data_IF_689538859277
#
_entry.id   IF_689538859277
#
_cell.length_a   1.000
_cell.length_b   1.000
_cell.length_c   1.000
_cell.angle_alpha   90.00
_cell.angle_beta   90.00
_cell.angle_gamma   90.00
#
_symmetry.space_group_name_H-M   'P 1'
#
loop_
_entity.id
_entity.type
_entity.pdbx_description
1 polymer ?
#
# COMPACT_ATOMS: atom_id res chain seq x y z
N UNK A 1 -4.38 2.37 20.31
CA UNK A 1 -3.44 2.32 19.21
C UNK A 1 -2.22 3.29 18.29
N UNK A 2 -2.00 4.21 18.39
CA UNK A 2 -1.18 5.67 17.89
C UNK A 2 -1.62 6.73 18.01
N UNK A 3 -1.00 7.26 17.18
CA UNK A 3 -1.31 8.97 17.14
C UNK A 3 -2.27 9.48 16.05
N UNK A 4 -3.40 10.18 15.85
CA UNK A 4 -4.02 10.70 15.13
C UNK A 4 -2.78 11.42 13.85
N UNK A 5 -3.34 11.47 12.31
CA UNK A 5 -2.82 11.05 11.42
C UNK A 5 -1.75 12.51 11.03
N UNK A 6 -2.30 13.78 11.47
CA UNK A 6 -2.29 14.68 11.84
C UNK A 6 -0.61 15.12 12.88
N UNK A 7 -1.04 14.94 13.97
CA UNK A 7 0.37 14.30 14.94
C UNK A 7 1.41 13.87 14.42
N UNK A 8 0.76 12.53 13.50
CA UNK A 8 2.22 11.92 13.31
C UNK A 8 2.74 11.76 11.99
N UNK A 9 2.24 12.72 11.42
CA UNK A 9 2.56 13.86 9.80
C UNK A 9 3.47 14.72 10.48
N UNK A 10 3.40 15.41 11.54
CA UNK A 10 4.40 16.83 12.13
C UNK A 10 5.71 15.99 12.48
N UNK A 11 5.52 15.07 12.98
CA UNK A 11 6.58 13.68 13.12
C UNK A 11 7.16 13.41 12.00
N UNK A 12 6.55 13.10 11.22
CA UNK A 12 7.16 12.67 9.65
C UNK A 12 7.97 13.98 9.39
N UNK A 13 7.54 14.93 9.19
CA UNK A 13 8.01 16.38 8.67
C UNK A 13 9.48 16.74 9.10
N UNK A 14 9.24 16.71 10.38
CA UNK A 14 10.34 16.93 11.36
C UNK A 14 11.23 15.69 11.44
N UNK A 15 11.31 14.27 11.13
CA UNK A 15 12.67 13.47 10.96
C UNK A 15 13.10 13.86 9.79
N UNK A 16 12.39 14.02 8.58
CA UNK A 16 12.56 14.67 7.12
C UNK A 16 13.62 15.84 7.53
N UNK A 17 13.48 16.97 8.19
CA UNK A 17 14.02 18.49 8.54
C UNK A 17 15.49 17.68 9.17
N UNK A 18 15.28 17.01 10.23
CA UNK A 18 16.56 16.84 10.47
C UNK A 18 17.44 15.46 10.22
N UNK A 19 17.24 15.12 9.14
CA UNK A 19 17.45 14.42 8.00
C UNK A 19 17.97 14.83 6.77
N UNK A 20 18.32 16.13 6.54
CA UNK A 20 18.25 16.51 5.57
C UNK A 20 20.01 16.25 4.67
N UNK A 21 20.06 15.83 3.23
CA UNK A 21 21.30 15.47 2.74
C UNK A 21 21.14 14.25 3.02
N UNK A 22 21.11 13.30 3.74
CA UNK A 22 21.78 12.09 4.22
C UNK A 22 20.11 10.94 3.05
N UNK A 23 20.59 9.59 2.85
CA UNK A 23 19.87 8.64 2.62
C UNK A 23 19.08 8.22 3.63
N UNK A 24 17.64 8.18 3.71
CA UNK A 24 16.74 7.82 4.39
C UNK A 24 15.44 7.09 3.66
N UNK A 25 15.54 5.90 4.46
CA UNK A 25 14.09 5.61 3.84
C UNK A 25 13.52 5.53 5.06
N UNK A 26 11.94 6.41 5.53
CA UNK A 26 11.13 6.53 6.07
C UNK A 26 9.46 6.02 6.20
N UNK A 27 9.42 5.01 6.51
CA UNK A 27 7.59 4.35 6.76
C UNK A 27 7.25 4.99 7.86
N UNK A 28 5.83 5.66 7.10
CA UNK A 28 5.03 6.10 8.17
C UNK A 28 3.59 5.18 7.88
N UNK A 29 3.15 4.84 9.14
CA UNK A 29 1.81 3.85 8.96
C UNK A 29 0.77 4.89 9.49
N UNK A 30 -0.44 5.12 8.61
CA UNK A 30 -1.70 5.60 9.12
C UNK A 30 -2.36 4.68 10.23
N UNK A 31 -3.50 5.07 11.00
CA UNK A 31 -4.24 4.43 11.94
C UNK A 31 -5.56 5.05 11.44
N UNK A 32 -5.89 6.59 11.06
CA UNK A 32 -7.23 7.14 11.39
C UNK A 32 -8.06 6.25 10.48
N UNK A 33 -7.87 5.68 9.34
CA UNK A 33 -9.14 4.33 8.96
C UNK A 33 -8.96 3.39 9.38
N UNK A 34 -8.05 2.52 10.32
CA UNK A 34 -8.66 1.33 11.51
C UNK A 34 -10.02 2.14 12.12
N UNK A 35 -10.47 0.87 12.10
CA UNK A 35 -11.45 0.37 13.41
C UNK A 35 -11.03 0.76 14.77
N UNK A 36 -11.95 1.04 15.50
CA UNK A 36 -13.21 2.05 15.98
C UNK A 36 -12.95 3.14 14.97
N UNK A 37 -12.42 3.49 14.09
CA UNK A 37 -12.11 4.85 13.69
C UNK A 37 -12.19 5.93 14.77
N UNK A 38 -10.60 6.30 15.31
CA UNK A 38 -10.45 7.27 16.45
C UNK A 38 -10.35 8.33 16.23
N UNK A 39 -10.61 9.06 14.92
CA UNK A 39 -10.71 10.01 14.65
C UNK A 39 -12.56 10.64 15.18
N UNK A 40 -13.46 9.75 15.35
CA UNK A 40 -14.83 10.18 15.63
C UNK A 40 -14.69 11.09 16.96
N UNK A 41 -15.42 12.43 16.27
CA UNK A 41 -15.08 13.37 17.26
C UNK A 41 -14.03 14.09 17.05
N UNK A 42 -12.75 13.80 17.34
CA UNK A 42 -11.99 14.74 16.51
C UNK A 42 -12.21 15.52 15.87
N UNK A 43 -11.57 17.07 15.84
CA UNK A 43 -11.95 18.02 14.96
C UNK A 43 -12.95 18.20 14.41
N UNK A 44 -14.25 17.19 14.51
CA UNK A 44 -15.26 17.19 14.17
C UNK A 44 -16.08 19.33 13.45
N UNK A 45 -15.54 19.76 14.29
CA UNK A 45 -16.04 20.96 13.64
C UNK A 45 -15.23 21.37 12.19
N UNK A 46 -14.45 21.17 12.19
CA UNK A 46 -13.18 21.24 10.49
C UNK A 46 -14.12 20.27 9.26
N UNK A 47 -14.59 19.60 9.69
CA UNK A 47 -15.71 18.44 8.88
C UNK A 47 -17.07 19.37 8.09
N UNK A 48 -16.96 19.59 6.65
CA UNK A 48 -18.32 20.33 6.17
C UNK A 48 -19.71 19.46 6.81
N UNK A 49 -20.76 19.38 6.73
CA UNK A 49 -21.93 19.48 7.33
C UNK A 49 -22.43 17.81 6.77
N UNK A 50 -22.32 18.39 5.13
CA UNK A 50 -22.51 16.63 4.31
C UNK A 50 -21.47 15.29 4.77
N UNK A 51 -20.38 15.42 5.47
CA UNK A 51 -19.86 14.84 5.77
C UNK A 51 -20.00 14.25 7.01
N UNK A 52 -19.70 15.48 7.71
CA UNK A 52 -19.74 15.04 9.46
C UNK A 52 -20.93 14.36 9.84
N UNK A 53 -22.01 14.63 9.60
CA UNK A 53 -23.41 13.97 9.55
C UNK A 53 -23.78 12.74 8.72
N UNK A 54 -22.76 12.02 7.88
CA UNK A 54 -22.74 11.27 6.89
C UNK A 54 -23.18 9.79 7.75
N UNK A 55 -23.81 9.28 8.08
CA UNK A 55 -24.60 7.97 8.72
C UNK A 55 -23.20 6.81 8.97
N UNK A 56 -22.98 6.70 7.68
CA UNK A 56 -21.04 5.96 7.35
C UNK A 56 -19.80 6.57 7.72
N UNK A 57 -19.71 5.94 8.50
CA UNK A 57 -18.28 6.46 9.52
C UNK A 57 -17.18 6.18 8.36
N UNK A 58 -16.94 5.70 7.44
CA UNK A 58 -16.31 5.38 6.43
C UNK A 58 -16.22 6.77 5.36
N UNK A 59 -16.95 7.50 4.89
CA UNK A 59 -16.82 8.54 4.46
C UNK A 59 -16.37 9.61 5.03
N UNK A 60 -16.34 9.84 6.61
CA UNK A 60 -15.32 10.80 7.57
C UNK A 60 -14.27 10.19 7.35
N UNK A 61 -13.79 8.84 7.52
CA UNK A 61 -12.62 8.59 7.86
C UNK A 61 -11.53 8.55 6.44
N UNK A 62 -12.20 8.83 5.43
CA UNK A 62 -11.78 8.64 3.73
C UNK A 62 -11.67 10.37 3.73
N UNK A 63 -12.33 10.97 4.23
CA UNK A 63 -12.73 12.52 3.96
C UNK A 63 -11.46 13.16 5.23
N UNK A 64 -11.00 12.58 6.34
CA UNK A 64 -10.23 12.71 7.33
C UNK A 64 -8.80 12.63 6.40
N UNK A 65 -8.69 11.72 6.46
CA UNK A 65 -7.37 11.13 5.69
C UNK A 65 -7.11 12.08 4.59
N UNK A 66 -7.87 12.40 4.03
CA UNK A 66 -7.70 13.28 2.57
C UNK A 66 -6.79 14.55 3.14
N UNK A 67 -7.94 14.92 3.72
CA UNK A 67 -7.16 16.31 4.63
C UNK A 67 -6.02 16.26 5.13
N UNK A 68 -5.58 14.93 5.68
CA UNK A 68 -4.24 15.09 6.88
C UNK A 68 -3.23 14.98 5.47
N UNK A 69 -3.34 14.25 4.56
CA UNK A 69 -2.35 14.35 3.91
C UNK A 69 -2.39 15.36 2.99
N UNK A 70 -3.63 15.72 2.36
CA UNK A 70 -3.23 17.08 1.79
C UNK A 70 -2.35 18.43 2.54
N UNK A 71 -2.87 18.15 3.85
CA UNK A 71 -1.84 19.55 5.00
C UNK A 71 -0.34 18.96 4.99
N UNK A 72 -0.06 17.49 4.76
CA UNK A 72 1.11 17.21 5.45
C UNK A 72 2.62 17.90 4.12
N UNK A 73 1.35 17.22 2.52
CA UNK A 73 2.04 17.63 1.43
C UNK A 73 2.20 19.68 1.23
N UNK A 74 1.40 20.05 1.86
CA UNK A 74 1.35 21.81 1.79
C UNK A 74 2.62 21.89 2.55
N UNK A 75 2.67 21.24 3.85
CA UNK A 75 3.69 21.82 4.89
C UNK A 75 5.13 20.77 4.24
N UNK A 76 5.21 20.35 3.95
CA UNK A 76 6.29 19.39 2.86
C UNK A 76 6.73 20.35 1.73
N UNK A 77 6.12 21.04 1.01
CA UNK A 77 6.10 21.68 0.19
C UNK A 77 7.07 23.52 0.55
N UNK A 78 6.21 23.99 1.87
CA UNK A 78 6.70 25.17 2.44
C UNK A 78 7.71 24.64 3.44
N UNK A 79 8.26 23.72 3.27
CA UNK A 79 9.32 23.21 3.92
C UNK A 79 10.61 23.10 3.45
N UNK A 80 10.74 23.15 1.98
CA UNK A 80 11.10 22.58 1.30
C UNK A 80 11.91 21.09 1.49
N UNK A 81 10.73 20.01 1.72
CA UNK A 81 11.10 19.17 1.64
C UNK A 81 10.65 18.13 0.55
N UNK A 82 10.16 18.99 -0.51
CA UNK A 82 9.66 18.61 -1.86
C UNK A 82 11.08 18.41 -2.83
N UNK A 83 11.30 18.40 -2.65
CA UNK A 83 13.12 18.68 -3.12
C UNK A 83 13.14 17.47 -4.39
N UNK A 84 13.71 17.80 -5.09
CA UNK A 84 14.38 16.92 -6.54
C UNK A 84 14.72 15.28 -5.78
N UNK A 85 15.35 15.27 -4.79
CA UNK A 85 15.82 14.13 -4.26
C UNK A 85 15.20 13.13 -3.27
N UNK A 86 13.76 14.19 -3.37
CA UNK A 86 12.89 13.27 -2.08
C UNK A 86 11.69 12.73 -3.23
N UNK A 87 11.27 11.41 -2.94
CA UNK A 87 10.63 10.48 -3.28
C UNK A 87 9.11 10.31 -1.79
N UNK A 88 7.70 10.46 -2.70
CA UNK A 88 6.94 10.30 -1.48
C UNK A 88 6.05 8.89 -2.32
N UNK A 89 5.94 7.76 -1.69
CA UNK A 89 5.71 6.81 -1.61
C UNK A 89 4.37 6.63 -0.81
N UNK A 90 3.27 6.68 -1.80
CA UNK A 90 1.59 6.40 -0.71
C UNK A 90 1.00 5.00 -1.39
N UNK A 91 0.21 4.31 -0.24
CA UNK A 91 -0.02 3.13 -0.65
C UNK A 91 -0.53 2.70 0.74
N UNK A 92 -1.47 1.30 0.58
CA UNK A 92 -2.11 0.83 1.88
C UNK A 92 -1.27 -0.57 2.12
N UNK A 93 -1.72 -1.17 3.69
CA UNK A 93 -1.25 -2.10 3.72
C UNK A 93 -2.24 -3.45 3.37
N UNK A 94 -3.71 -2.90 3.32
CA UNK A 94 -4.15 -3.99 2.92
C UNK A 94 -5.46 -3.15 2.35
N UNK A 95 -6.55 -3.80 1.18
CA UNK A 95 -8.28 -3.48 1.44
C UNK A 95 -9.05 -3.19 2.83
N UNK A 96 -9.83 -2.70 2.86
CA UNK A 96 -11.07 -2.81 3.79
C UNK A 96 -11.47 -3.89 3.98
N UNK A 97 -11.86 -4.71 4.91
CA UNK A 97 -12.06 -5.64 5.39
C UNK A 97 -13.68 -6.30 4.55
N UNK A 98 -14.16 -7.04 4.03
CA UNK A 98 -15.38 -7.31 3.70
C UNK A 98 -16.46 -7.43 5.02
N UNK A 99 -17.60 -6.68 4.90
CA UNK A 99 -18.51 -6.78 5.28
C UNK A 99 -18.93 -5.73 6.45
N UNK A 100 -18.00 -4.66 6.87
CA UNK A 100 -17.92 -3.24 7.15
C UNK A 100 -18.61 -2.33 6.86
N UNK A 101 -18.36 -1.12 6.99
CA UNK A 101 -19.12 -0.02 6.66
C UNK A 101 -18.75 0.75 5.65
N UNK A 102 -17.76 -0.10 5.05
CA UNK A 102 -16.92 0.16 3.58
C UNK A 102 -18.01 -0.93 2.32
N UNK A 103 -18.39 -1.89 2.50
CA UNK A 103 -19.28 -2.87 2.05
C UNK A 103 -20.75 -1.95 1.30
N UNK A 104 -21.02 -1.20 2.03
CA UNK A 104 -22.26 -0.31 2.40
C UNK A 104 -22.02 1.03 1.31
N UNK A 105 -20.95 1.00 0.75
CA UNK A 105 -20.83 2.04 0.00
C UNK A 105 -20.25 1.66 -1.39
N UNK A 106 -20.01 0.48 -1.32
CA UNK A 106 -19.42 -0.10 -2.55
C UNK A 106 -20.05 -1.38 -3.03
N UNK A 107 -21.41 -1.37 -3.96
CA UNK A 107 -22.36 -2.57 -4.08
C UNK A 107 -21.15 -3.91 -4.86
N UNK A 108 -20.29 -3.29 -5.55
CA UNK A 108 -18.78 -4.69 -5.93
C UNK A 108 -18.06 -5.10 -5.09
N UNK A 109 -18.18 -4.75 -3.63
CA UNK A 109 -17.93 -5.17 -2.68
C UNK A 109 -17.99 -6.36 -2.05
N UNK A 110 -18.97 -6.83 -2.51
CA UNK A 110 -19.75 -8.14 -1.95
C UNK A 110 -19.44 -9.28 -3.04
N UNK A 111 -18.48 -9.11 -3.99
CA UNK A 111 -17.72 -10.11 -5.23
C UNK A 111 -17.05 -10.76 -3.72
N UNK A 112 -17.17 -12.25 -3.80
CA UNK A 112 -16.42 -13.14 -3.13
C UNK A 112 -14.87 -13.17 -2.57
N UNK A 113 -14.44 -12.23 -3.44
CA UNK A 113 -12.63 -11.75 -3.33
C UNK A 113 -12.62 -10.95 -2.13
N UNK A 114 -12.14 -11.54 -1.38
CA UNK A 114 -11.98 -10.13 0.03
C UNK A 114 -10.61 -9.63 -0.12
N UNK A 115 -10.06 -8.98 -2.22
CA UNK A 115 -9.05 -8.64 -2.50
C UNK A 115 -9.33 -7.60 -3.10
N UNK A 116 -9.23 -6.49 -3.25
CA UNK A 116 -9.23 -5.42 -3.95
C UNK A 116 -8.06 -4.70 -3.96
N UNK A 117 -7.66 -3.91 -5.27
CA UNK A 117 -6.45 -3.79 -5.77
C UNK A 117 -6.31 -2.37 -4.57
N UNK A 118 -5.24 -2.01 -4.06
CA UNK A 118 -4.91 -1.22 -3.33
C UNK A 118 -3.86 0.05 -4.25
N UNK A 119 -4.09 1.66 -3.76
CA UNK A 119 -3.51 2.39 -4.53
C UNK A 119 -1.95 2.32 -4.23
N UNK A 120 -1.19 3.10 -5.23
CA UNK A 120 0.33 2.79 -4.72
C UNK A 120 0.32 3.86 -6.21
N UNK A 121 0.74 5.23 -5.05
CA UNK A 121 1.35 6.41 -5.76
C UNK A 121 2.79 7.02 -5.76
N UNK A 122 3.82 7.43 -7.11
CA UNK A 122 4.86 7.73 -6.74
C UNK A 122 5.22 9.48 -7.01
N UNK A 123 5.01 10.16 -5.87
CA UNK A 123 5.07 11.62 -5.74
C UNK A 123 6.65 12.11 -5.73
N UNK A 124 6.72 12.85 -6.80
CA UNK A 124 8.59 13.48 -6.44
C UNK A 124 8.35 14.81 -8.25
N UNK A 125 9.42 16.06 -7.93
CA UNK A 125 9.42 16.33 -8.35
C UNK A 125 10.20 16.36 -9.90
N UNK A 126 10.97 15.37 -9.89
CA UNK A 126 12.18 14.47 -10.60
C UNK A 126 11.79 13.16 -11.30
N UNK A 127 10.39 12.81 -11.67
CA UNK A 127 9.92 11.36 -11.71
C UNK A 127 9.85 12.29 -13.00
N UNK A 128 10.47 11.81 -14.08
CA UNK A 128 10.25 11.89 -15.41
C UNK A 128 8.75 11.10 -15.65
N UNK A 129 7.96 11.51 -16.31
CA UNK A 129 6.82 11.06 -16.63
C UNK A 129 6.34 10.28 -16.75
N UNK A 130 5.82 9.11 -15.60
CA UNK A 130 5.83 8.05 -15.21
C UNK A 130 4.19 7.52 -16.59
N UNK A 131 4.46 7.74 -17.90
CA UNK A 131 3.76 7.75 -18.28
C UNK A 131 3.55 6.41 -19.19
N UNK A 132 5.21 6.23 -18.73
CA UNK A 132 5.70 4.29 -19.02
C UNK A 132 5.27 3.55 -17.81
N UNK A 133 5.07 3.88 -16.82
CA UNK A 133 5.66 3.25 -15.40
C UNK A 133 2.93 3.68 -14.93
N UNK A 134 2.31 3.93 -16.05
CA UNK A 134 0.81 3.80 -16.01
C UNK A 134 1.28 2.21 -16.69
N UNK A 135 1.58 0.95 -15.54
CA UNK A 135 0.70 -0.17 -16.41
C UNK A 135 0.21 -0.97 -16.14
N UNK A 136 -1.25 -0.89 -16.57
CA UNK A 136 -2.30 -1.76 -16.26
C UNK A 136 -1.36 -3.24 -16.17
N UNK A 137 -0.58 -3.37 -15.31
CA UNK A 137 0.27 -4.41 -14.79
C UNK A 137 0.16 -4.69 -13.61
N UNK A 138 -0.17 -6.04 -13.50
CA UNK A 138 -0.55 -6.73 -12.18
C UNK A 138 0.79 -6.31 -11.11
N UNK A 139 0.47 -6.06 -10.23
CA UNK A 139 1.59 -5.53 -8.75
C UNK A 139 1.44 -6.42 -7.41
N UNK A 140 2.19 -6.24 -6.56
CA UNK A 140 1.33 -6.41 -5.50
C UNK A 140 2.73 -5.79 -4.30
N UNK A 141 2.80 -6.08 -3.33
CA UNK A 141 3.33 -4.71 -2.06
C UNK A 141 4.96 -5.88 -2.28
N UNK A 142 5.32 -6.71 -2.29
CA UNK A 142 6.12 -7.51 -2.38
C UNK A 142 7.29 -7.13 -3.44
N UNK A 143 6.69 -6.46 -4.30
CA UNK A 143 7.61 -5.73 -5.40
C UNK A 143 7.90 -3.80 -5.20
N UNK A 144 7.79 -3.30 -3.58
CA UNK A 144 7.64 -2.10 -3.31
C UNK A 144 8.69 -2.38 -2.83
N UNK A 145 9.63 -3.41 -2.20
CA UNK A 145 10.94 -3.31 -1.53
C UNK A 145 12.44 -3.43 -2.35
N UNK A 146 12.14 -3.80 -3.41
CA UNK A 146 12.99 -4.00 -5.14
C UNK A 146 13.15 -2.62 -6.02
N UNK A 147 11.77 -2.14 -5.83
CA UNK A 147 11.68 -1.13 -6.41
C UNK A 147 12.10 0.18 -5.73
N UNK A 148 12.04 0.49 -4.64
CA UNK A 148 12.54 1.58 -3.86
C UNK A 148 14.06 1.35 -3.61
N UNK A 149 14.48 -0.14 -3.66
CA UNK A 149 16.34 0.16 -3.10
C UNK A 149 16.76 0.04 -4.73
N UNK A 150 16.16 -0.33 -5.85
CA UNK A 150 16.63 0.69 -7.20
C UNK A 150 16.69 2.10 -7.31
N UNK A 151 15.43 2.76 -7.03
CA UNK A 151 15.24 4.08 -6.52
C UNK A 151 16.15 5.18 -6.01
N UNK A 152 16.66 4.17 -4.50
CA UNK A 152 17.64 4.65 -3.93
C UNK A 152 18.82 4.47 -4.42
N UNK A 153 19.43 3.96 -5.72
CA UNK A 153 20.39 3.50 -6.17
C UNK A 153 21.37 2.09 -5.30
N UNK A 154 20.34 1.41 -4.60
CA UNK A 154 21.02 0.21 -3.77
C UNK A 154 20.91 -1.04 -4.90
N UNK A 155 21.84 -1.88 -4.07
CA UNK A 155 21.81 -3.05 -4.90
C UNK A 155 20.50 -3.77 -4.13
N UNK A 156 19.69 -4.90 -5.49
CA UNK A 156 18.77 -5.30 -4.94
C UNK A 156 19.27 -6.87 -4.33
N UNK A 157 19.19 -7.18 -3.61
CA UNK A 157 19.78 -8.82 -3.51
C UNK A 157 18.47 -9.87 -4.11
N UNK A 158 18.89 -10.55 -5.01
CA UNK A 158 18.87 -11.47 -5.67
C UNK A 158 17.70 -12.42 -4.91
N UNK A 159 17.42 -12.53 -3.47
CA UNK A 159 16.39 -13.13 -2.88
C UNK A 159 15.07 -12.62 -2.65
N UNK A 160 15.01 -11.30 -3.33
CA UNK A 160 13.65 -10.65 -3.23
C UNK A 160 12.20 -11.68 -4.48
N UNK A 161 11.50 -12.18 -3.67
CA UNK A 161 10.61 -12.33 -4.74
C UNK A 161 9.86 -11.52 -5.65
N UNK A 162 9.45 -9.90 -5.37
CA UNK A 162 8.98 -9.13 -5.61
C UNK A 162 9.98 -8.47 -7.00
N UNK A 163 9.86 -7.89 -8.22
CA UNK A 163 10.42 -7.10 -9.21
C UNK A 163 10.59 -5.90 -9.10
N UNK A 164 11.44 -5.26 -9.31
CA UNK A 164 12.06 -3.57 -9.58
C UNK A 164 9.91 -3.38 -10.74
N UNK A 165 9.06 -2.62 -9.97
CA UNK A 165 8.07 -2.03 -11.42
C UNK A 165 8.64 -1.48 -12.22
N UNK A 166 9.72 -0.99 -12.15
CA UNK A 166 10.39 0.52 -13.23
C UNK A 166 10.84 -0.55 -14.41
N UNK A 167 10.84 -1.26 -14.70
CA UNK A 167 10.95 -2.45 -15.52
C UNK A 167 9.79 -2.95 -15.72
N UNK A 168 10.09 -3.25 -17.36
CA UNK A 168 9.36 -4.42 -18.26
C UNK A 168 9.15 -5.81 -17.81
N UNK A 169 8.30 -6.42 -17.63
CA UNK A 169 7.84 -8.12 -17.22
C UNK A 169 7.18 -8.61 -18.20
N UNK A 170 7.94 -9.68 -18.91
CA UNK A 170 6.98 -10.59 -19.80
C UNK A 170 6.00 -11.31 -19.23
N UNK A 171 5.59 -10.88 -17.83
CA UNK A 171 4.44 -11.79 -17.41
C UNK A 171 4.31 -11.12 -15.96
N UNK A 172 3.62 -10.13 -16.05
CA UNK A 172 3.19 -9.33 -14.94
C UNK A 172 2.38 -10.26 -13.94
N UNK A 173 2.71 -10.52 -12.62
CA UNK A 173 1.30 -10.69 -11.65
C UNK A 173 1.28 -10.33 -10.05
N UNK A 174 0.54 -10.68 -9.62
CA UNK A 174 0.17 -10.10 -8.15
C UNK A 174 -0.11 -11.22 -7.40
N UNK A 175 0.59 -11.13 -6.14
CA UNK A 175 0.13 -11.70 -5.23
C UNK A 175 -0.47 -11.30 -4.25
N UNK A 176 -1.29 -11.67 -3.29
CA UNK A 176 -1.84 -11.66 -2.66
C UNK A 176 -2.03 -13.19 -1.40
N UNK A 177 -2.22 -12.63 0.42
CA UNK A 177 -2.26 -13.79 0.81
C UNK A 177 -3.67 -13.08 1.96
N UNK A 178 -4.30 -13.90 2.20
CA UNK A 178 -5.66 -13.31 3.56
C UNK A 178 -6.33 -14.66 3.91
N UNK A 179 -6.32 -14.87 5.12
CA UNK A 179 -7.61 -15.98 5.66
C UNK A 179 -6.90 -17.49 5.20
N UNK A 180 -5.80 -17.63 5.22
CA UNK A 180 -5.14 -18.92 4.97
C UNK A 180 -5.14 -19.21 3.37
N UNK A 181 -5.19 -18.47 2.61
CA UNK A 181 -5.76 -18.60 1.19
C UNK A 181 -4.25 -17.69 0.37
N UNK A 182 -3.31 -18.16 -0.69
CA UNK A 182 -3.08 -16.77 -0.85
C UNK A 182 -3.60 -17.12 -2.54
N UNK A 183 -3.31 -16.03 -2.76
CA UNK A 183 -4.33 -15.64 -4.20
C UNK A 183 -3.35 -15.10 -5.17
N UNK A 184 -3.36 -15.43 -6.64
CA UNK A 184 -2.51 -15.04 -7.89
C UNK A 184 -3.22 -14.58 -8.87
N UNK A 185 -2.83 -13.38 -9.90
CA UNK A 185 -3.41 -12.62 -10.94
C UNK A 185 -2.67 -12.15 -11.69
N UNK A 186 -2.87 -13.09 -12.86
CA UNK A 186 -2.10 -11.84 -14.05
C UNK A 186 -2.96 -11.76 -15.19
N UNK A 187 -2.79 -11.31 -16.28
CA UNK A 187 -3.32 -11.16 -17.51
C UNK A 187 -4.32 -12.35 -18.37
N UNK A 188 -3.50 -13.71 -17.84
CA UNK A 188 -4.06 -14.65 -18.44
C UNK A 188 -4.48 -15.96 -17.65
N UNK A 189 -4.36 -15.37 -16.23
CA UNK A 189 -4.92 -16.38 -14.98
C UNK A 189 -4.83 -15.65 -14.17
N UNK A 190 -5.93 -16.11 -13.35
CA UNK A 190 -6.12 -15.91 -12.13
C UNK A 190 -7.00 -17.16 -11.13
N UNK A 191 -6.61 -17.36 -9.88
CA UNK A 191 -6.42 -18.57 -9.01
C UNK A 191 -5.86 -18.58 -7.40
N UNK A 192 -7.30 -18.63 -6.69
CA UNK A 192 -7.13 -19.06 -4.77
C UNK A 192 -6.46 -20.01 -4.57
N UNK A 193 -5.80 -20.27 -4.00
CA UNK A 193 -5.31 -21.68 -3.74
C UNK A 193 -4.84 -21.58 -1.81
N UNK A 194 -5.71 -23.17 -1.40
CA UNK A 194 -6.03 -22.67 -0.22
C UNK A 194 -4.05 -23.69 0.48
N UNK A 195 -3.72 -22.80 1.41
CA UNK A 195 -2.57 -23.06 2.18
C UNK A 195 -2.80 -24.29 2.57
N UNK A 196 -3.54 -24.58 3.16
CA UNK A 196 -3.72 -25.68 3.96
C UNK A 196 -4.27 -27.27 3.17
N UNK A 197 -4.38 -26.97 2.23
CA UNK A 197 -4.66 -28.38 1.21
C UNK A 197 -4.90 -28.20 -0.12
N UNK A 198 -3.44 -27.85 -0.45
CA UNK A 198 -3.31 -27.74 -1.99
C UNK A 198 -3.90 -28.64 -2.67
N UNK A 199 -4.59 -28.43 -3.78
CA UNK A 199 -5.28 -29.33 -4.96
C UNK A 199 -4.30 -29.02 -6.27
N UNK A 200 -3.23 -30.60 -6.05
CA UNK A 200 -2.81 -30.58 -7.25
C UNK A 200 -2.95 -30.19 -8.98
N UNK A 201 -2.75 -29.23 -9.43
CA UNK A 201 -2.99 -28.62 -10.75
C UNK A 201 -1.36 -28.29 -11.01
N UNK A 202 -0.77 -28.97 -12.18
CA UNK A 202 0.97 -29.00 -12.04
C UNK A 202 1.79 -27.80 -12.46
N UNK A 203 0.79 -26.79 -12.88
CA UNK A 203 1.16 -25.20 -13.16
C UNK A 203 1.19 -24.31 -11.83
N UNK A 204 -0.38 -24.13 -11.49
CA UNK A 204 -0.44 -23.80 -10.18
C UNK A 204 -0.10 -24.27 -9.04
N UNK A 205 0.84 -25.59 -8.97
CA UNK A 205 1.56 -25.96 -7.93
C UNK A 205 3.10 -25.81 -8.05
N UNK A 206 3.80 -25.45 -9.15
CA UNK A 206 4.92 -24.69 -9.25
C UNK A 206 5.11 -23.31 -8.70
N UNK A 207 4.19 -22.42 -8.91
CA UNK A 207 3.81 -21.48 -8.09
C UNK A 207 3.52 -21.11 -6.80
N UNK A 208 2.81 -22.02 -6.28
CA UNK A 208 2.59 -21.82 -4.74
C UNK A 208 3.72 -22.89 -4.28
N UNK A 209 4.33 -24.05 -4.96
CA UNK A 209 5.13 -24.69 -4.49
C UNK A 209 6.93 -23.52 -4.28
N UNK A 210 6.58 -22.93 -5.32
CA UNK A 210 7.48 -21.47 -5.34
C UNK A 210 7.89 -20.29 -3.93
N UNK A 211 6.33 -20.44 -3.63
CA UNK A 211 6.19 -19.31 -2.95
C UNK A 211 6.25 -20.07 -1.50
N UNK A 212 5.81 -20.46 -1.33
CA UNK A 212 5.73 -21.71 -0.02
C UNK A 212 7.45 -22.04 0.03
N UNK A 213 8.18 -23.12 -0.95
CA UNK A 213 9.57 -22.86 -0.73
C UNK A 213 10.27 -21.58 -0.54
N UNK A 214 10.20 -20.65 -0.86
CA UNK A 214 10.76 -19.24 -0.85
C UNK A 214 10.23 -18.47 0.70
N UNK A 215 9.60 -18.75 1.11
CA UNK A 215 9.01 -18.66 2.57
C UNK A 215 9.30 -19.40 3.66
N UNK A 216 9.13 -20.61 3.28
CA UNK A 216 9.65 -21.94 4.34
C UNK A 216 11.00 -21.15 4.50
N UNK A 217 12.18 -21.33 3.63
CA UNK A 217 13.15 -21.01 3.28
C UNK A 217 13.58 -19.60 4.64
N UNK A 218 12.99 -18.66 4.27
CA UNK A 218 12.83 -17.60 5.40
C UNK A 218 12.43 -18.03 6.60
N UNK A 219 11.73 -18.88 7.00
CA UNK A 219 11.55 -19.16 8.79
C UNK A 219 12.94 -20.42 9.07
N UNK A 220 13.14 -21.22 8.17
CA UNK A 220 14.51 -22.00 8.88
C UNK A 220 15.38 -20.99 9.28
N UNK A 221 15.73 -19.71 8.61
CA UNK A 221 17.32 -19.28 9.13
C UNK A 221 17.01 -18.51 10.58
N UNK A 222 16.02 -18.57 11.05
CA UNK A 222 15.91 -18.01 12.40
C UNK A 222 16.21 -19.26 13.76
#
# INVERSE_FOLDING_TARGET
WGYHNDVMYEHTLRILEENRGKKLLLVTKTLDMHQPYPYTGYRWEEMPEGVRDNPNVTVRGVYWVDKTIEHFFKEAEKRGLMDERTLFLITSDHNPHSGGEYTKLVEKANDKLSIAPIPLLFISKNLVPLDELRTNEYASQIDLAPTLLYLMGLEVPEKFMGRNLLQPASNPFALGYFGGKAFYWSSTQHFVDQMDNPTPNDEEDALTNYIIHNYGLWHQQE
#
